data_IF_064695041562
#
_entry.id   IF_064695041562
#
_cell.length_a   1.000
_cell.length_b   1.000
_cell.length_c   1.000
_cell.angle_alpha   90.00
_cell.angle_beta   90.00
_cell.angle_gamma   90.00
#
_symmetry.space_group_name_H-M   'P 1'
#
loop_
_entity.id
_entity.type
_entity.pdbx_description
1 polymer ?
#
# COMPACT_ATOMS: atom_id res chain seq x y z
N UNK A 1 -17.80 -37.17 -20.58
CA UNK A 1 -16.66 -36.38 -21.65
C UNK A 1 -16.77 -35.44 -21.96
N UNK A 2 -17.88 -35.07 -22.36
CA UNK A 2 -18.40 -33.58 -23.37
C UNK A 2 -18.66 -32.70 -22.11
N UNK A 3 -19.11 -32.69 -20.95
CA UNK A 3 -19.19 -32.49 -20.30
C UNK A 3 -18.34 -31.38 -19.20
N UNK A 4 -17.26 -32.27 -19.40
CA UNK A 4 -16.17 -32.19 -18.71
C UNK A 4 -15.17 -31.11 -19.69
N UNK A 5 -15.42 -31.56 -21.05
CA UNK A 5 -14.84 -30.60 -22.36
C UNK A 5 -15.62 -29.25 -22.03
N UNK A 6 -16.85 -29.20 -22.40
CA UNK A 6 -17.71 -27.60 -22.12
C UNK A 6 -16.83 -26.74 -20.74
N UNK A 7 -17.41 -27.78 -19.81
CA UNK A 7 -16.16 -27.30 -18.35
C UNK A 7 -15.07 -26.53 -18.48
N UNK A 8 -14.09 -26.66 -19.41
CA UNK A 8 -12.93 -27.31 -19.23
C UNK A 8 -12.69 -25.31 -20.18
N UNK A 9 -13.83 -25.54 -21.37
CA UNK A 9 -13.55 -24.62 -22.34
C UNK A 9 -14.00 -23.54 -21.67
N UNK A 10 -15.41 -23.42 -21.24
CA UNK A 10 -15.96 -21.68 -20.33
C UNK A 10 -15.21 -21.59 -19.08
N UNK A 11 -14.55 -22.25 -18.35
CA UNK A 11 -13.62 -22.12 -17.74
C UNK A 11 -11.82 -20.87 -18.05
N UNK A 12 -12.04 -21.91 -19.40
CA UNK A 12 -10.50 -21.19 -20.25
C UNK A 12 -10.64 -19.53 -20.56
N UNK A 13 -12.23 -19.78 -21.46
CA UNK A 13 -12.72 -18.81 -21.55
C UNK A 13 -12.33 -17.48 -21.35
N UNK A 14 -13.03 -17.88 -19.60
CA UNK A 14 -13.33 -16.69 -18.19
C UNK A 14 -11.84 -16.27 -18.16
N UNK A 15 -11.04 -17.36 -17.91
CA UNK A 15 -9.82 -16.79 -17.45
C UNK A 15 -9.21 -16.11 -18.14
N UNK A 16 -9.14 -16.33 -19.54
CA UNK A 16 -8.65 -15.35 -20.41
C UNK A 16 -9.43 -14.08 -20.42
N UNK A 17 -10.62 -13.97 -20.47
CA UNK A 17 -11.48 -12.31 -20.33
C UNK A 17 -11.21 -11.89 -18.86
N UNK A 18 -10.97 -12.70 -17.98
CA UNK A 18 -10.57 -12.15 -16.97
C UNK A 18 -8.70 -11.56 -17.03
N UNK A 19 -8.22 -12.04 -17.39
CA UNK A 19 -6.56 -11.70 -17.90
C UNK A 19 -6.27 -10.67 -18.43
N UNK A 20 -7.64 -10.39 -19.78
CA UNK A 20 -8.02 -8.99 -20.81
C UNK A 20 -8.40 -8.38 -20.10
N UNK A 21 -9.13 -8.72 -19.29
CA UNK A 21 -9.72 -7.09 -18.61
C UNK A 21 -8.77 -6.63 -18.04
N UNK A 22 -7.68 -7.16 -17.09
CA UNK A 22 -6.62 -7.00 -15.92
C UNK A 22 -5.21 -6.51 -17.35
N UNK A 23 -5.49 -6.47 -18.12
CA UNK A 23 -4.17 -5.92 -19.08
C UNK A 23 -4.91 -4.51 -19.33
N UNK A 24 -6.30 -4.45 -19.99
CA UNK A 24 -6.68 -3.75 -20.09
C UNK A 24 -6.70 -2.00 -18.89
N UNK A 25 -6.94 -3.05 -17.81
CA UNK A 25 -7.19 -1.85 -16.71
C UNK A 25 -5.44 -1.51 -16.46
N UNK A 26 -4.99 -1.95 -17.03
CA UNK A 26 -3.10 -2.12 -16.60
C UNK A 26 -3.14 -0.63 -17.45
N UNK A 27 -3.08 -0.58 -18.59
CA UNK A 27 -3.38 0.04 -19.76
C UNK A 27 -4.09 1.59 -19.48
N UNK A 28 -4.97 1.35 -18.91
CA UNK A 28 -6.10 2.43 -18.87
C UNK A 28 -5.82 3.15 -17.83
N UNK A 29 -5.27 2.53 -16.78
CA UNK A 29 -4.36 3.21 -15.48
C UNK A 29 -3.54 4.19 -15.77
N UNK A 30 -2.62 3.86 -17.04
CA UNK A 30 -1.25 5.04 -17.47
C UNK A 30 -1.91 6.29 -17.85
N UNK A 31 -3.37 6.30 -18.47
CA UNK A 31 -3.84 7.70 -18.86
C UNK A 31 -4.26 8.28 -17.81
N UNK A 32 -4.63 8.00 -16.65
CA UNK A 32 -5.39 9.18 -15.78
C UNK A 32 -4.32 9.99 -15.30
N UNK A 33 -4.38 10.90 -15.94
CA UNK A 33 -3.81 12.19 -14.79
C UNK A 33 -4.03 12.12 -13.33
N UNK A 34 -2.63 12.94 -12.98
CA UNK A 34 -3.06 12.83 -11.26
C UNK A 34 -4.45 14.21 -10.98
N UNK A 35 -4.56 14.93 -11.91
CA UNK A 35 -5.15 15.81 -11.81
C UNK A 35 -7.09 15.22 -11.57
N UNK A 36 -6.69 14.54 -13.05
CA UNK A 36 -8.18 13.51 -13.46
C UNK A 36 -8.42 12.23 -12.27
N UNK A 37 -7.24 11.61 -11.44
CA UNK A 37 -7.83 11.02 -10.46
C UNK A 37 -7.96 12.17 -8.87
N UNK A 38 -7.53 13.29 -8.74
CA UNK A 38 -8.09 13.75 -8.18
C UNK A 38 -9.55 14.10 -8.26
N UNK A 39 -9.98 14.46 -9.15
CA UNK A 39 -10.77 14.63 -9.33
C UNK A 39 -12.05 13.47 -9.36
N UNK A 40 -11.72 12.42 -10.06
CA UNK A 40 -12.17 10.82 -9.75
C UNK A 40 -12.72 10.99 -8.32
N UNK A 41 -11.72 10.93 -7.53
CA UNK A 41 -11.75 10.50 -5.84
C UNK A 41 -11.92 11.87 -4.84
N UNK A 42 -11.92 13.03 -5.77
CA UNK A 42 -12.32 13.93 -4.58
C UNK A 42 -13.55 13.74 -4.10
N UNK A 43 -14.99 13.02 -4.63
CA UNK A 43 -15.60 13.23 -3.58
C UNK A 43 -16.00 11.87 -2.70
N UNK A 44 -15.21 11.33 -3.30
CA UNK A 44 -15.19 8.90 -2.35
C UNK A 44 -14.33 10.06 -0.85
N UNK A 45 -15.32 10.64 0.18
CA UNK A 45 -15.23 10.45 1.60
C UNK A 45 -14.89 9.21 1.99
N UNK A 46 -13.36 8.66 2.44
CA UNK A 46 -13.09 7.79 3.80
C UNK A 46 -14.31 7.56 4.40
N UNK A 47 -14.81 8.71 5.19
CA UNK A 47 -16.23 8.73 5.91
C UNK A 47 -17.26 7.96 5.35
N UNK A 48 -17.38 6.62 5.35
CA UNK A 48 -18.49 5.42 5.39
C UNK A 48 -18.16 4.28 5.29
N UNK A 49 -17.07 4.10 5.15
CA UNK A 49 -16.15 2.42 5.20
C UNK A 49 -15.64 2.87 6.67
N UNK A 50 -16.70 1.65 7.51
CA UNK A 50 -16.70 1.16 8.73
C UNK A 50 -14.91 0.93 9.36
N UNK A 51 -14.17 0.82 8.35
CA UNK A 51 -12.60 0.36 8.16
C UNK A 51 -11.66 1.46 9.11
N UNK A 52 -12.11 3.01 8.32
CA UNK A 52 -10.90 3.99 9.20
C UNK A 52 -11.64 5.35 9.46
N UNK A 53 -11.64 5.48 10.57
CA UNK A 53 -12.71 6.51 10.99
C UNK A 53 -10.88 7.84 10.73
N UNK A 54 -11.16 8.55 10.32
CA UNK A 54 -10.16 9.30 10.10
C UNK A 54 -9.72 10.61 11.16
N UNK A 55 -8.13 10.61 11.33
CA UNK A 55 -8.41 11.38 12.93
C UNK A 55 -7.37 12.84 11.91
N UNK A 56 -8.47 13.40 11.58
CA UNK A 56 -8.14 15.16 11.09
C UNK A 56 -7.63 15.97 12.37
N UNK A 57 -7.58 15.46 13.51
CA UNK A 57 -6.81 16.78 14.57
C UNK A 57 -5.68 16.13 14.60
N UNK A 58 -5.06 14.78 14.57
CA UNK A 58 -4.09 14.13 15.17
C UNK A 58 -2.67 14.92 14.75
N UNK A 59 -2.24 15.23 15.68
CA UNK A 59 -0.46 16.29 15.05
C UNK A 59 0.32 15.33 15.07
N UNK A 60 0.18 14.03 14.85
CA UNK A 60 0.90 13.79 13.70
C UNK A 60 0.97 13.68 12.67
N UNK A 61 -0.36 13.80 11.90
CA UNK A 61 -0.43 14.68 10.72
C UNK A 61 0.52 15.44 10.32
N UNK A 62 0.55 16.14 11.03
CA UNK A 62 1.93 17.53 10.30
C UNK A 62 2.74 16.16 10.37
N UNK A 63 3.58 16.25 11.30
CA UNK A 63 4.61 15.43 11.14
C UNK A 63 5.19 14.50 9.73
N UNK A 64 4.09 13.60 9.77
CA UNK A 64 4.35 12.77 8.70
C UNK A 64 4.28 13.16 7.34
N UNK A 65 3.09 14.49 7.06
CA UNK A 65 2.99 15.48 5.96
C UNK A 65 4.51 16.50 5.98
N UNK A 66 4.89 16.71 6.90
CA UNK A 66 6.16 16.84 6.49
C UNK A 66 7.14 15.63 6.14
N UNK A 67 7.41 14.66 6.56
CA UNK A 67 7.90 13.74 6.21
C UNK A 67 7.86 13.45 4.81
N UNK A 68 7.03 12.57 4.42
CA UNK A 68 6.60 12.83 2.89
C UNK A 68 6.81 13.94 1.64
N UNK A 69 6.53 15.16 2.20
CA UNK A 69 7.21 16.47 1.71
C UNK A 69 8.67 16.95 1.08
N UNK A 70 9.54 16.13 2.47
CA UNK A 70 10.78 16.26 2.55
C UNK A 70 11.57 14.66 1.66
N UNK A 71 10.91 14.03 1.88
CA UNK A 71 11.06 12.63 0.89
C UNK A 71 10.62 12.99 -0.74
N UNK A 72 10.08 13.74 -0.54
CA UNK A 72 9.05 14.14 -2.36
C UNK A 72 10.21 14.42 -3.24
N UNK A 73 11.51 15.45 -2.46
CA UNK A 73 12.38 15.99 -3.67
C UNK A 73 13.36 14.37 -3.82
N UNK A 74 13.67 13.63 -3.66
CA UNK A 74 14.35 12.39 -3.15
C UNK A 74 13.41 11.41 -4.45
N UNK A 75 11.81 11.52 -4.72
CA UNK A 75 10.94 10.54 -5.10
C UNK A 75 9.91 11.34 -5.38
N UNK A 76 10.11 11.81 -7.09
CA UNK A 76 9.01 12.75 -7.66
C UNK A 76 8.11 11.72 -8.00
N UNK A 77 6.84 11.97 -7.32
CA UNK A 77 5.49 11.15 -7.66
C UNK A 77 4.78 11.92 -8.79
N UNK A 78 5.33 12.99 -9.30
CA UNK A 78 4.09 14.04 -10.13
C UNK A 78 2.64 14.27 -10.09
N UNK A 79 2.89 14.44 -8.57
CA UNK A 79 1.30 15.49 -8.05
C UNK A 79 0.97 15.17 -6.29
N UNK A 80 0.87 16.29 -5.62
CA UNK A 80 0.98 16.83 -4.18
C UNK A 80 0.14 15.51 -3.70
N UNK A 81 1.19 14.65 -2.66
CA UNK A 81 0.64 13.67 -1.69
C UNK A 81 -0.17 14.60 -0.71
N UNK A 82 -1.32 13.48 0.01
CA UNK A 82 -1.56 14.13 1.59
C UNK A 82 -1.72 12.93 2.34
N UNK A 83 -1.06 13.08 3.44
CA UNK A 83 -1.21 12.46 4.56
C UNK A 83 -2.67 12.31 5.35
N UNK A 84 -2.97 11.19 5.79
CA UNK A 84 -4.10 10.85 6.85
C UNK A 84 -3.94 10.04 7.80
N UNK A 85 -4.31 10.29 8.95
CA UNK A 85 -3.92 9.08 10.07
C UNK A 85 -5.41 8.63 10.20
N UNK A 86 -5.53 7.14 10.05
CA UNK A 86 -6.90 6.83 10.64
C UNK A 86 -6.29 5.28 11.87
N UNK A 87 -7.50 5.02 12.73
CA UNK A 87 -7.59 4.57 14.03
C UNK A 87 -7.53 2.98 13.46
N UNK A 88 -7.04 2.19 13.86
CA UNK A 88 -6.43 1.42 13.90
C UNK A 88 -5.64 0.60 14.41
N UNK A 89 -5.31 -0.63 14.93
CA UNK A 89 -4.27 -1.46 15.81
C UNK A 89 -3.47 -1.88 14.63
N UNK A 90 -3.92 -2.29 13.20
CA UNK A 90 -3.02 -2.99 12.43
C UNK A 90 -2.04 -1.88 12.02
N UNK A 91 -0.61 -2.75 12.22
CA UNK A 91 0.52 -1.87 11.71
C UNK A 91 0.43 -2.16 10.09
N UNK A 92 -0.02 -0.93 9.55
CA UNK A 92 -0.19 -0.55 8.46
C UNK A 92 -0.06 0.75 7.30
N UNK A 93 0.20 1.10 6.05
CA UNK A 93 0.25 2.21 5.17
C UNK A 93 -0.31 1.78 4.35
N UNK A 94 -0.92 2.57 3.36
CA UNK A 94 -1.17 2.08 2.10
C UNK A 94 -2.02 3.90 1.07
N UNK A 95 -0.84 3.38 -0.12
CA UNK A 95 -1.54 4.45 -1.03
C UNK A 95 -3.45 4.34 -1.08
N UNK A 96 -3.78 5.69 -1.20
CA UNK A 96 -4.95 5.65 -1.51
C UNK A 96 -5.65 6.87 -2.60
N UNK A 97 -6.40 6.34 -3.67
CA UNK A 97 -6.42 7.22 -4.90
C UNK A 97 -6.81 8.55 -4.64
N UNK A 98 -6.58 9.39 -5.33
CA UNK A 98 -6.38 10.86 -4.94
C UNK A 98 -5.23 11.74 -4.55
N UNK A 99 -4.11 11.00 -4.52
CA UNK A 99 -2.86 11.10 -3.99
C UNK A 99 -2.70 11.18 -2.37
N UNK A 100 -3.73 10.27 -1.66
CA UNK A 100 -3.73 10.11 -0.09
C UNK A 100 -2.65 8.91 0.53
N UNK A 101 -1.66 9.41 1.24
CA UNK A 101 -1.51 7.97 1.89
C UNK A 101 -1.79 7.97 3.39
N UNK A 102 -2.41 6.70 3.48
CA UNK A 102 -3.10 6.41 4.70
C UNK A 102 -2.33 6.05 5.86
N UNK A 103 -2.32 5.92 6.83
CA UNK A 103 -1.19 5.84 7.77
C UNK A 103 -1.99 5.11 9.21
N UNK A 104 -2.22 4.43 9.21
CA UNK A 104 -2.97 3.61 10.45
C UNK A 104 -1.80 3.77 11.76
N UNK A 105 -2.44 4.06 12.97
CA UNK A 105 -1.64 4.16 14.37
C UNK A 105 -0.66 3.07 14.39
N UNK A 106 -1.73 2.13 14.55
CA UNK A 106 -0.82 1.18 14.78
C UNK A 106 0.58 0.61 13.73
N UNK A 107 0.99 1.25 13.20
CA UNK A 107 2.40 1.33 12.27
C UNK A 107 3.42 2.05 12.93
N UNK A 108 2.89 3.30 13.45
CA UNK A 108 3.73 4.32 14.18
C UNK A 108 4.10 3.36 15.37
N UNK A 109 3.22 2.33 16.34
CA UNK A 109 3.48 1.56 17.40
C UNK A 109 4.87 0.04 16.98
N UNK A 110 4.74 0.31 15.93
CA UNK A 110 6.11 -0.62 15.56
C UNK A 110 7.11 -0.17 14.69
N UNK A 111 7.27 0.93 14.39
CA UNK A 111 8.69 2.02 13.90
C UNK A 111 9.06 2.40 14.71
N UNK A 112 10.24 2.33 15.28
CA UNK A 112 11.36 2.84 16.59
C UNK A 112 12.17 4.08 15.71
N UNK A 113 12.16 3.57 14.38
CA UNK A 113 13.44 5.00 13.57
C UNK A 113 12.55 5.84 12.81
N UNK A 114 13.16 6.71 12.65
CA UNK A 114 12.76 8.14 11.98
C UNK A 114 13.32 7.36 9.76
N UNK A 115 14.06 6.80 10.10
CA UNK A 115 14.51 5.90 8.83
C UNK A 115 13.53 4.90 8.67
N UNK A 116 12.92 4.10 9.64
CA UNK A 116 12.28 2.78 9.38
C UNK A 116 10.70 3.46 9.14
N UNK A 117 10.47 4.81 9.37
CA UNK A 117 9.15 5.10 9.05
C UNK A 117 9.50 5.45 7.55
N UNK A 118 10.59 6.44 7.12
CA UNK A 118 10.91 6.98 6.01
C UNK A 118 10.67 6.28 4.88
N UNK A 119 11.30 4.70 5.11
CA UNK A 119 10.67 3.45 4.50
C UNK A 119 9.61 3.22 3.96
N UNK A 120 8.64 2.78 5.06
CA UNK A 120 7.30 2.89 5.11
C UNK A 120 6.66 4.10 3.84
N UNK A 121 7.04 4.78 4.43
CA UNK A 121 6.44 6.29 3.74
C UNK A 121 6.85 6.43 1.87
N UNK A 122 8.04 6.37 1.68
CA UNK A 122 8.78 6.10 0.39
C UNK A 122 8.27 4.77 -0.22
N UNK A 123 8.06 3.76 0.36
CA UNK A 123 7.31 2.40 -0.20
C UNK A 123 6.19 2.51 -0.97
N UNK A 124 4.96 3.50 -0.19
CA UNK A 124 3.93 3.80 -0.34
C UNK A 124 3.93 5.12 -1.58
N UNK A 125 4.96 5.85 -1.73
CA UNK A 125 5.09 6.74 -2.32
C UNK A 125 5.14 6.20 -3.45
N UNK A 126 6.42 4.85 -3.64
CA UNK A 126 6.55 4.30 -4.79
C UNK A 126 5.56 3.88 -5.55
N UNK A 127 4.40 3.55 -4.76
CA UNK A 127 2.88 3.05 -5.63
C UNK A 127 2.44 4.02 -6.24
N UNK A 128 2.26 5.29 -5.66
CA UNK A 128 1.91 6.23 -6.68
C UNK A 128 2.79 6.64 -7.79
N UNK A 129 3.80 6.46 -7.60
CA UNK A 129 4.82 6.73 -8.56
C UNK A 129 4.59 5.60 -10.37
N UNK A 130 4.31 4.38 -9.64
CA UNK A 130 3.85 3.37 -10.37
C UNK A 130 2.23 3.04 -10.85
N UNK A 131 1.28 3.84 -10.20
CA UNK A 131 0.18 3.59 -10.17
C UNK A 131 0.00 2.09 -10.06
N UNK A 132 0.39 1.82 -9.18
CA UNK A 132 0.11 0.84 -8.35
C UNK A 132 -1.40 0.43 -7.87
N UNK A 133 -1.99 1.62 -6.78
CA UNK A 133 -3.07 1.62 -7.16
C UNK A 133 -4.54 1.90 -7.33
N UNK A 134 -4.44 2.63 -8.16
CA UNK A 134 -5.08 2.71 -9.26
C UNK A 134 -5.04 1.26 -10.02
N UNK A 135 -4.21 0.21 -10.43
CA UNK A 135 -4.27 -0.73 -11.09
C UNK A 135 -5.33 -2.06 -10.16
N UNK A 136 -4.59 -1.95 -8.53
CA UNK A 136 -4.86 -2.97 -7.88
C UNK A 136 -6.54 -2.48 -8.01
N UNK A 137 -7.19 -1.46 -7.68
CA UNK A 137 -8.41 -0.99 -7.46
C UNK A 137 -9.22 -1.20 -8.53
N UNK A 138 -8.91 -0.91 -9.72
CA UNK A 138 -9.26 -1.15 -11.04
C UNK A 138 -9.44 -2.78 -11.20
N UNK A 139 -8.75 -3.59 -11.34
CA UNK A 139 -8.42 -5.19 -11.33
C UNK A 139 -9.37 -5.66 -10.00
N UNK A 140 -9.85 -5.09 -8.79
CA UNK A 140 -10.78 -4.89 -8.36
C UNK A 140 -12.21 -5.13 -8.59
N UNK A 141 -12.23 -4.05 -8.99
CA UNK A 141 -13.82 -3.21 -10.04
C UNK A 141 -14.35 -4.50 -10.88
N UNK A 142 -12.95 -5.29 -11.94
CA UNK A 142 -13.19 -6.03 -12.93
C UNK A 142 -13.87 -7.36 -12.20
N UNK A 143 -13.54 -7.66 -10.77
CA UNK A 143 -13.30 -9.10 -10.46
C UNK A 143 -14.91 -9.10 -9.67
N UNK A 144 -15.32 -7.98 -9.05
CA UNK A 144 -16.37 -7.94 -8.62
C UNK A 144 -17.74 -7.49 -9.37
N UNK A 145 -17.00 -7.11 -10.59
CA UNK A 145 -18.24 -6.83 -11.62
C UNK A 145 -18.48 -8.49 -12.15
N UNK A 146 -17.90 -8.79 -12.53
CA UNK A 146 -17.98 -10.09 -12.81
C UNK A 146 -18.27 -11.21 -11.98
N UNK A 147 -17.47 -10.80 -10.71
CA UNK A 147 -18.88 -12.15 -9.34
C UNK A 147 -20.24 -11.63 -9.26
N UNK A 148 -20.49 -10.49 -9.58
CA UNK A 148 -22.10 -9.99 -9.59
C UNK A 148 -22.44 -10.26 -10.72
N UNK A 149 -21.98 -10.45 -12.08
CA UNK A 149 -22.85 -10.74 -13.33
C UNK A 149 -23.03 -12.60 -13.31
N UNK A 150 -21.81 -13.37 -12.89
CA UNK A 150 -22.56 -14.36 -12.46
C UNK A 150 -23.13 -15.28 -11.17
N UNK A 151 -23.37 -13.89 -10.39
CA UNK A 151 -24.52 -14.72 -8.70
C UNK A 151 -25.90 -14.23 -9.31
N UNK A 152 -25.49 -13.05 -10.38
CA UNK A 152 -26.88 -12.01 -11.08
C UNK A 152 -27.19 -10.90 -9.61
N UNK A 153 -26.41 -10.99 -8.52
CA UNK A 153 -26.41 -10.14 -7.50
C UNK A 153 -26.69 -8.54 -8.09
N UNK A 154 -27.78 -7.58 -8.12
CA UNK A 154 -28.70 -6.66 -8.77
C UNK A 154 -27.40 -5.42 -8.81
N UNK A 155 -27.94 -4.62 -9.56
CA UNK A 155 -27.26 -3.07 -9.91
C UNK A 155 -26.79 -2.06 -9.34
N UNK A 156 -26.73 -2.45 -7.66
CA UNK A 156 -26.25 -1.63 -6.94
C UNK A 156 -24.71 -1.37 -6.61
N UNK A 157 -24.57 -0.20 -7.90
CA UNK A 157 -22.83 0.12 -8.38
C UNK A 157 -22.33 0.29 -6.73
N UNK A 158 -23.00 1.02 -5.54
CA UNK A 158 -22.06 0.83 -3.94
C UNK A 158 -21.93 -0.23 -3.55
N UNK A 159 -22.18 -1.69 -3.87
CA UNK A 159 -22.10 -3.02 -3.54
C UNK A 159 -20.96 -3.34 -4.16
N UNK A 160 -20.74 -3.16 -4.89
CA UNK A 160 -19.55 -3.40 -6.21
C UNK A 160 -18.28 -2.52 -5.95
N UNK A 161 -18.59 -1.21 -5.32
CA UNK A 161 -17.74 -0.09 -5.36
C UNK A 161 -16.92 -0.35 -3.68
N UNK A 162 -17.40 -0.92 -2.67
CA UNK A 162 -17.36 -1.02 -1.17
C UNK A 162 -16.02 -1.89 -1.88
N UNK A 163 -16.86 -3.40 -1.77
CA UNK A 163 -15.12 -4.75 -1.93
C UNK A 163 -14.32 -4.10 -2.43
N UNK A 164 -14.24 -3.47 -3.61
CA UNK A 164 -13.01 -3.16 -4.63
C UNK A 164 -12.39 -1.91 -3.62
N UNK A 165 -12.58 -1.22 -3.45
CA UNK A 165 -12.59 0.18 -2.18
C UNK A 165 -12.23 -0.62 -1.21
N UNK A 166 -12.30 -1.97 -0.83
CA UNK A 166 -11.61 -2.67 0.69
C UNK A 166 -10.27 -2.40 0.57
N UNK A 167 -10.07 -1.17 1.51
CA UNK A 167 -8.98 -0.36 1.42
C UNK A 167 -7.88 -1.16 2.58
N UNK A 168 -7.35 -1.48 1.68
CA UNK A 168 -5.60 -2.37 1.89
C UNK A 168 -5.88 -3.80 1.82
N UNK A 169 -6.71 -4.50 0.60
CA UNK A 169 -6.44 -5.61 0.50
C UNK A 169 -6.29 -5.28 -1.23
N UNK A 170 -5.86 -4.34 -1.74
CA UNK A 170 -4.99 -4.77 -2.79
C UNK A 170 -3.87 -4.91 -3.36
N UNK A 171 -3.64 -6.39 -3.58
CA UNK A 171 -2.47 -7.44 -3.26
C UNK A 171 -1.74 -6.83 -4.46
N UNK A 172 -0.75 -6.11 -4.15
CA UNK A 172 0.62 -6.31 -5.46
C UNK A 172 0.97 -7.14 -5.30
N UNK A 173 1.49 -7.58 -7.07
CA UNK A 173 2.38 -8.40 -7.48
C UNK A 173 3.66 -8.35 -6.88
N UNK A 174 4.32 -9.38 -6.44
CA UNK A 174 6.07 -9.43 -6.09
C UNK A 174 6.41 -8.83 -6.73
N UNK A 175 6.58 -8.24 -7.77
CA UNK A 175 7.55 -7.70 -8.79
C UNK A 175 7.05 -6.19 -8.48
N UNK A 176 5.75 -5.53 -8.14
CA UNK A 176 5.68 -4.58 -8.07
C UNK A 176 6.06 -4.08 -6.70
N UNK A 177 6.20 -5.37 -5.90
CA UNK A 177 6.53 -4.93 -4.48
C UNK A 177 8.05 -4.71 -4.44
N UNK A 178 8.58 -6.18 -5.06
CA UNK A 178 10.42 -5.43 -5.13
C UNK A 178 10.66 -4.23 -5.80
N UNK A 179 10.05 -3.60 -6.92
CA UNK A 179 10.13 -2.58 -7.08
C UNK A 179 9.86 -1.20 -6.39
N UNK A 180 8.74 -1.20 -5.69
CA UNK A 180 8.65 -0.26 -5.06
C UNK A 180 9.27 -0.42 -3.61
N UNK A 181 10.21 -1.30 -3.38
CA UNK A 181 10.91 -1.48 -2.39
C UNK A 181 12.69 -1.28 -2.82
N UNK A 182 12.84 -1.00 -3.89
CA UNK A 182 14.16 -1.30 -4.69
C UNK A 182 13.53 0.99 -4.67
N UNK A 183 12.53 1.42 -5.06
CA UNK A 183 12.96 2.63 -5.12
C UNK A 183 12.69 3.60 -3.91
N UNK A 184 11.91 2.68 -2.68
CA UNK A 184 12.43 3.02 -1.11
C UNK A 184 13.59 3.18 -0.58
N UNK A 185 14.33 1.87 -0.91
CA UNK A 185 16.07 2.19 -0.72
C UNK A 185 16.55 3.64 -1.21
N UNK A 186 16.39 3.73 -3.16
CA UNK A 186 16.87 4.71 -3.48
C UNK A 186 16.39 5.56 -2.87
N UNK A 187 15.01 6.04 -2.35
CA UNK A 187 14.78 7.54 -1.82
C UNK A 187 15.71 7.48 -0.30
N UNK A 188 15.56 6.55 0.88
CA UNK A 188 16.53 6.76 1.89
C UNK A 188 17.62 6.71 1.26
N UNK A 189 18.68 6.30 0.23
CA UNK A 189 19.85 6.74 0.32
C UNK A 189 20.38 8.18 -0.71
N UNK A 190 19.00 8.67 -1.45
CA UNK A 190 18.87 10.05 -1.59
C UNK A 190 19.23 10.89 -0.49
N UNK A 191 18.51 10.38 0.51
CA UNK A 191 17.70 11.63 1.81
C UNK A 191 18.87 11.54 2.71
N UNK A 192 19.15 10.60 3.05
CA UNK A 192 19.79 9.91 4.73
C UNK A 192 20.94 10.12 4.16
N UNK A 193 21.67 9.69 2.54
CA UNK A 193 23.01 8.93 2.53
C UNK A 193 23.32 7.53 2.67
N UNK A 194 22.02 7.03 3.35
CA UNK A 194 21.99 5.21 3.76
C UNK A 194 20.97 4.71 3.84
N UNK A 195 20.96 3.31 3.82
CA UNK A 195 19.72 3.20 3.93
C UNK A 195 19.55 2.38 5.11
N UNK A 196 19.75 2.92 6.52
CA UNK A 196 19.62 1.77 7.95
C UNK A 196 18.51 2.18 8.13
N UNK A 197 17.84 1.01 8.59
CA UNK A 197 16.22 1.24 9.31
C UNK A 197 15.35 0.89 8.35
N UNK A 198 15.86 0.43 6.70
CA UNK A 198 14.72 -0.14 5.80
C UNK A 198 14.17 -1.30 6.17
N UNK A 199 15.01 -1.97 6.52
CA UNK A 199 14.13 -3.48 7.45
C UNK A 199 13.39 -3.95 8.71
N UNK A 200 13.89 -2.09 9.32
CA UNK A 200 13.28 -2.09 10.90
C UNK A 200 11.71 -2.73 10.72
N UNK A 201 10.71 -2.25 9.61
CA UNK A 201 9.54 -2.46 9.98
C UNK A 201 8.98 -4.15 9.47
N UNK A 202 9.92 -4.46 8.83
CA UNK A 202 9.65 -6.07 8.30
C UNK A 202 9.93 -6.94 9.60
N UNK A 203 11.15 -6.40 10.20
CA UNK A 203 11.55 -7.16 11.16
C UNK A 203 10.65 -7.58 12.82
N UNK A 204 10.26 -5.95 13.07
CA UNK A 204 9.37 -5.99 14.13
C UNK A 204 7.88 -6.65 13.72
N UNK A 205 7.38 -6.73 12.50
CA UNK A 205 6.50 -7.51 12.17
C UNK A 205 6.77 -9.46 12.06
N UNK A 206 7.60 -9.47 11.63
CA UNK A 206 8.09 -11.16 12.03
C UNK A 206 8.28 -11.40 13.30
N UNK A 207 8.72 -10.90 13.94
CA UNK A 207 8.52 -10.92 15.53
C UNK A 207 7.52 -10.97 16.15
N UNK A 208 6.32 -10.52 15.68
CA UNK A 208 5.12 -10.13 16.08
C UNK A 208 4.62 -11.99 15.71
N UNK A 209 4.75 -11.85 14.26
CA UNK A 209 4.42 -13.09 13.50
C UNK A 209 4.59 -14.47 14.70
N UNK A 210 5.80 -14.01 14.60
CA UNK A 210 6.71 -15.23 15.55
C UNK A 210 6.05 -15.76 16.97
N UNK A 211 5.77 -14.27 17.94
CA UNK A 211 4.70 -14.42 19.27
C UNK A 211 3.41 -14.82 19.13
N UNK A 212 2.64 -14.19 18.13
CA UNK A 212 1.47 -14.12 18.31
C UNK A 212 0.55 -15.13 17.22
N UNK A 213 1.36 -15.96 16.23
CA UNK A 213 0.90 -16.59 15.44
C UNK A 213 0.34 -15.23 13.79
N UNK A 214 1.18 -16.06 12.74
CA UNK A 214 0.51 -15.09 11.78
C UNK A 214 -0.50 -15.37 11.78
N UNK A 215 -1.21 -13.99 11.86
CA UNK A 215 -2.73 -13.79 11.58
C UNK A 215 -2.63 -12.44 9.65
N UNK A 216 -3.45 -13.15 9.35
CA UNK A 216 -3.72 -12.97 8.01
C UNK A 216 -4.41 -11.87 8.11
N UNK A 217 -3.51 -10.50 8.28
CA UNK A 217 -4.33 -9.39 8.40
C UNK A 217 -3.28 -8.17 8.37
N UNK A 218 -3.00 -6.82 7.98
CA UNK A 218 -2.49 -5.90 8.24
C UNK A 218 -1.76 -5.86 6.92
N UNK A 219 -0.41 -5.11 7.03
CA UNK A 219 0.15 -5.37 5.65
C UNK A 219 0.53 -6.35 5.62
N UNK A 220 0.45 -7.63 5.71
CA UNK A 220 0.29 -8.66 5.07
C UNK A 220 -0.83 -9.12 4.17
N UNK A 221 -1.88 -8.12 4.18
CA UNK A 221 -2.95 -8.40 3.33
C UNK A 221 -2.61 -7.82 2.12
N UNK A 222 -1.91 -6.04 1.83
CA UNK A 222 -1.88 -5.81 1.18
C UNK A 222 -0.26 -5.73 0.72
N UNK A 223 0.43 -6.23 1.06
CA UNK A 223 1.99 -6.51 0.75
C UNK A 223 2.70 -7.76 1.46
N UNK A 224 2.09 -9.07 0.43
CA UNK A 224 2.59 -10.08 0.43
C UNK A 224 4.46 -10.56 0.88
N UNK A 225 4.34 -11.79 2.31
CA UNK A 225 5.98 -12.33 1.67
C UNK A 225 6.97 -11.36 2.54
N UNK A 226 6.61 -10.77 3.47
CA UNK A 226 7.64 -9.58 4.11
C UNK A 226 8.81 -10.30 4.95
N UNK A 227 8.56 -11.89 4.80
CA UNK A 227 10.33 -12.37 5.37
C UNK A 227 10.83 -12.37 4.43
N UNK A 228 10.04 -12.34 3.04
CA UNK A 228 11.10 -12.90 2.28
C UNK A 228 12.14 -11.42 1.77
N UNK A 229 10.78 -9.96 1.87
CA UNK A 229 11.03 -9.08 1.85
C UNK A 229 12.67 -8.58 2.45
N UNK A 230 12.77 -8.81 3.81
CA UNK A 230 14.18 -8.41 4.61
C UNK A 230 15.34 -8.95 3.60
N UNK A 231 15.64 -10.24 3.39
CA UNK A 231 16.69 -10.64 2.04
C UNK A 231 16.59 -9.84 1.14
N UNK A 232 15.26 -9.64 0.41
CA UNK A 232 15.40 -9.08 -0.93
C UNK A 232 16.30 -7.22 -0.47
N UNK A 233 15.78 -6.50 0.21
CA UNK A 233 16.56 -5.65 0.33
C UNK A 233 17.68 -5.87 0.81
N UNK A 234 18.27 -6.21 1.99
CA UNK A 234 19.66 -6.68 2.05
C UNK A 234 20.46 -7.23 0.53
N UNK A 235 20.25 -8.18 -0.60
CA UNK A 235 20.39 -7.98 -1.78
C UNK A 235 20.44 -6.72 -2.61
N UNK A 236 19.49 -5.92 -2.50
CA UNK A 236 19.16 -4.85 -3.41
C UNK A 236 20.34 -3.89 -2.93
N UNK A 237 20.29 -3.96 -1.46
CA UNK A 237 21.45 -2.94 -0.89
C UNK A 237 22.70 -3.13 -1.17
N UNK A 238 23.20 -4.45 -0.83
CA UNK A 238 24.66 -5.14 -1.39
C UNK A 238 24.73 -4.73 -2.71
N UNK A 239 23.76 -4.92 -3.45
CA UNK A 239 24.02 -4.57 -4.93
C UNK A 239 23.91 -3.60 -5.62
N UNK A 240 23.22 -2.72 -5.01
CA UNK A 240 23.34 -0.99 -5.27
C UNK A 240 25.04 -0.44 -4.52
N UNK A 241 25.46 -1.22 -3.89
CA UNK A 241 26.63 -0.45 -2.65
C UNK A 241 26.06 0.51 -1.74
N UNK A 242 24.87 0.66 -1.78
CA UNK A 242 24.14 1.44 -0.34
C UNK A 242 24.73 1.11 0.70
N UNK A 243 25.26 2.00 1.16
CA UNK A 243 25.37 2.22 2.59
C UNK A 243 24.84 1.86 3.99
N UNK A 244 24.68 0.66 5.19
CA UNK A 244 23.83 0.97 5.90
C UNK A 244 24.16 1.54 7.40
N UNK A 245 24.35 2.35 8.00
CA UNK A 245 24.63 3.30 9.07
C UNK A 245 23.25 3.43 10.27
N UNK A 246 23.69 4.12 11.86
CA UNK A 246 22.81 4.08 12.70
C UNK A 246 21.68 4.59 12.07
N UNK A 247 20.49 4.23 12.50
CA UNK A 247 19.13 5.25 12.31
C UNK A 247 18.96 6.58 13.71
N UNK A 248 18.18 7.37 12.93
CA UNK A 248 17.39 8.36 14.31
C UNK A 248 16.73 7.53 14.58
N UNK A 249 16.45 8.13 15.79
CA UNK A 249 15.16 8.04 16.54
C UNK A 249 13.91 8.63 16.47
N UNK A 250 12.71 7.87 16.25
CA UNK A 250 11.53 8.46 15.92
C UNK A 250 11.13 9.50 16.47
N UNK A 251 10.75 10.85 16.14
CA UNK A 251 10.37 11.92 17.05
C UNK A 251 9.53 11.66 18.31
N UNK A 252 9.52 12.14 19.29
CA UNK A 252 8.70 12.25 20.12
C UNK A 252 7.17 12.32 19.51
N UNK A 253 6.77 13.23 18.89
CA UNK A 253 5.82 13.60 18.28
C UNK A 253 4.93 12.86 17.72
N UNK A 254 5.33 11.39 17.14
CA UNK A 254 5.05 10.70 16.47
C UNK A 254 5.07 9.28 17.19
N UNK A 255 5.30 9.72 18.19
CA UNK A 255 5.62 7.75 19.31
C UNK A 255 3.99 7.69 19.80
N UNK A 256 3.72 6.70 20.23
CA UNK A 256 2.40 6.72 20.75
C UNK A 256 2.23 7.27 21.94
N UNK A 257 0.89 7.83 22.32
CA UNK A 257 1.06 8.03 23.61
C UNK A 257 1.30 7.00 24.66
N UNK A 258 1.97 6.82 25.46
CA UNK A 258 2.04 5.82 26.76
C UNK A 258 0.90 5.85 27.68
N UNK A 259 -0.21 5.11 27.11
CA UNK A 259 -1.33 4.76 28.47
C UNK A 259 -0.79 5.13 29.54
N UNK A 260 -0.89 5.98 30.42
CA UNK A 260 -0.92 5.80 32.19
C UNK A 260 -1.16 4.17 32.58
N UNK A 261 -0.63 3.69 32.62
CA UNK A 261 -1.33 2.51 33.39
C UNK A 261 -1.68 2.90 34.79
#
# INVERSE_FOLDING_TARGET
EEFAVLLSGVSIVLLLAVWSLGLLVDWAAGFISPEMEAVIFSSMQLSGTPVFEKQENDPRRIELQRSVDELGSCNEVGYPLQVNIAKSKDANAFAFPGGRIIVLQGLLEKVHSENGLAFVLAHEMAHFKQRDHLRGMGRGLVLTALSALLTGAGSDLTTFIAPALGIGQARYSQQREASADKLALETLNCFYGHVGGADEFFQAMQEQGEKEGWKIGGYFASHPKAVQRINTLRTLTTAAGFTVKETTPLPLSLRPETSPE
#
